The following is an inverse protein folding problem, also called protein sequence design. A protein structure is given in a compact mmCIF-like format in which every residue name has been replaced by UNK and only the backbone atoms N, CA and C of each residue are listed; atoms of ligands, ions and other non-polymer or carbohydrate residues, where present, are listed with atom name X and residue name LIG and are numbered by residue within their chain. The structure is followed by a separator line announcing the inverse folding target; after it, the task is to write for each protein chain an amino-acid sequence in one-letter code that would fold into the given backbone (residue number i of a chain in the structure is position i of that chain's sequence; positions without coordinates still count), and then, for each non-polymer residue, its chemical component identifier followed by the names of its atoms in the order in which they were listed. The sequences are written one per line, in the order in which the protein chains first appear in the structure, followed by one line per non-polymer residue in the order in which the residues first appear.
data_IF_085229357313
#
_entry.id   IF_085229357313
#
_cell.length_a   1.000
_cell.length_b   1.000
_cell.length_c   1.000
_cell.angle_alpha   90.00
_cell.angle_beta   90.00
_cell.angle_gamma   90.00
#
_symmetry.space_group_name_H-M   'P 1'
#
loop_
_entity.id
_entity.type
_entity.pdbx_description
1 polymer ?
#
# COMPACT_ATOMS: atom_id res chain seq x y z
N UNK A 1 -12.79 -10.79 -10.33
CA UNK A 1 -13.36 -11.30 -9.46
C UNK A 1 -12.89 -9.87 -8.34
N UNK A 2 -14.13 -10.25 -7.76
CA UNK A 2 -14.36 -8.99 -6.47
C UNK A 2 -13.03 -9.06 -5.25
N UNK A 3 -12.33 -7.98 -5.05
CA UNK A 3 -11.36 -8.36 -3.99
C UNK A 3 -12.28 -8.77 -2.65
N UNK A 4 -11.52 -9.98 -2.21
CA UNK A 4 -12.02 -10.13 -0.71
C UNK A 4 -12.22 -8.52 0.21
N UNK A 5 -13.05 -8.34 0.32
CA UNK A 5 -13.31 -7.05 1.60
C UNK A 5 -12.98 -7.50 2.85
N UNK A 6 -11.50 -7.37 3.18
CA UNK A 6 -11.03 -7.69 4.44
C UNK A 6 -12.04 -7.07 5.44
N UNK A 7 -12.70 -7.36 6.15
CA UNK A 7 -13.57 -6.77 7.07
C UNK A 7 -12.82 -6.42 8.29
N UNK A 8 -12.30 -5.27 8.39
CA UNK A 8 -11.29 -4.54 9.52
C UNK A 8 -11.74 -5.56 10.76
N UNK A 9 -12.72 -6.03 11.22
CA UNK A 9 -12.98 -7.39 12.38
C UNK A 9 -12.25 -8.33 12.56
N UNK A 10 -11.85 -8.89 11.56
CA UNK A 10 -11.23 -9.95 11.66
C UNK A 10 -9.66 -10.56 12.37
N UNK A 11 -9.79 -10.82 13.29
CA UNK A 11 -8.64 -10.96 14.38
C UNK A 11 -8.01 -12.14 14.37
N UNK A 12 -8.12 -13.28 13.49
CA UNK A 12 -7.01 -14.48 13.07
C UNK A 12 -5.93 -14.00 12.13
N UNK A 13 -4.54 -15.05 12.23
CA UNK A 13 -3.77 -14.43 11.85
C UNK A 13 -4.01 -15.12 10.02
N UNK A 14 -3.15 -14.25 9.32
CA UNK A 14 -3.44 -14.69 7.56
C UNK A 14 -1.64 -14.99 7.30
N UNK A 15 -1.71 -15.84 7.32
CA UNK A 15 -0.52 -16.40 6.23
C UNK A 15 0.38 -16.39 5.60
N UNK A 16 -0.52 -15.70 5.06
CA UNK A 16 -0.13 -14.69 3.59
C UNK A 16 0.62 -13.80 3.75
N UNK A 17 1.38 -13.15 4.96
CA UNK A 17 1.81 -12.47 5.13
C UNK A 17 3.23 -12.37 5.84
N UNK A 18 4.22 -11.62 5.10
CA UNK A 18 5.61 -12.29 5.59
C UNK A 18 5.54 -11.56 6.85
N UNK A 19 6.59 -12.62 8.22
CA UNK A 19 6.63 -12.77 9.08
C UNK A 19 5.68 -13.20 10.64
N UNK A 20 4.46 -13.77 9.96
CA UNK A 20 3.44 -13.72 10.93
C UNK A 20 3.84 -14.74 11.54
N UNK A 21 4.44 -15.91 11.04
CA UNK A 21 4.83 -17.24 11.60
C UNK A 21 5.95 -17.44 12.71
N UNK A 22 7.08 -15.70 12.20
CA UNK A 22 7.99 -15.32 13.57
C UNK A 22 7.42 -14.64 14.35
N UNK A 23 6.29 -13.96 14.20
CA UNK A 23 5.70 -13.13 15.40
C UNK A 23 4.94 -14.34 16.41
N UNK A 24 4.31 -15.18 15.71
CA UNK A 24 3.32 -16.37 16.46
C UNK A 24 4.27 -16.61 17.32
N UNK A 25 5.47 -17.39 17.02
CA UNK A 25 6.35 -18.02 17.35
C UNK A 25 7.22 -17.38 18.45
N UNK A 26 7.24 -16.12 18.34
CA UNK A 26 7.98 -15.09 19.30
C UNK A 26 6.66 -14.36 20.60
N UNK A 27 5.27 -14.90 19.81
CA UNK A 27 4.63 -14.06 21.07
C UNK A 27 4.37 -15.65 21.76
N UNK A 28 3.94 -17.15 21.21
CA UNK A 28 4.06 -18.36 21.96
C UNK A 28 4.71 -18.47 22.78
N UNK A 29 6.45 -18.54 22.51
CA UNK A 29 7.76 -18.67 23.32
C UNK A 29 7.51 -17.30 25.05
N UNK A 30 7.16 -15.93 24.47
CA UNK A 30 7.04 -15.07 25.23
C UNK A 30 5.98 -14.99 26.38
N UNK A 31 4.87 -15.78 25.95
CA UNK A 31 3.51 -16.23 26.61
C UNK A 31 3.94 -17.49 27.67
N UNK A 32 4.68 -18.62 27.03
CA UNK A 32 5.39 -19.89 27.71
C UNK A 32 5.72 -19.24 29.00
N UNK A 33 7.33 -18.44 28.83
CA UNK A 33 7.90 -17.74 30.09
C UNK A 33 6.70 -16.93 30.70
N UNK A 34 6.27 -16.45 30.53
CA UNK A 34 5.38 -15.52 31.16
C UNK A 34 4.26 -16.18 32.20
N UNK A 35 3.91 -17.52 31.22
CA UNK A 35 3.34 -18.14 32.30
C UNK A 35 3.62 -18.72 33.56
N UNK A 36 4.98 -19.37 33.34
CA UNK A 36 6.19 -20.16 34.00
C UNK A 36 6.45 -19.10 35.22
N UNK A 37 7.11 -17.99 34.83
CA UNK A 37 6.33 -16.92 35.63
C UNK A 37 6.01 -16.73 36.97
N UNK A 38 4.47 -17.15 36.43
CA UNK A 38 3.50 -16.91 37.04
C UNK A 38 2.54 -18.16 37.94
N UNK A 39 3.14 -19.02 37.82
CA UNK A 39 2.54 -20.53 38.41
C UNK A 39 3.23 -20.64 39.20
N UNK A 40 4.80 -20.60 39.38
CA UNK A 40 5.32 -21.00 40.86
C UNK A 40 6.63 -20.65 40.88
N UNK A 41 7.65 -20.36 42.10
CA UNK A 41 8.53 -19.81 41.76
C UNK A 41 9.64 -21.28 42.19
N UNK A 42 9.38 -22.14 43.10
CA UNK A 42 9.75 -23.27 43.60
C UNK A 42 10.31 -24.03 42.48
N UNK A 43 9.39 -24.92 41.28
CA UNK A 43 9.66 -25.45 40.99
C UNK A 43 9.97 -24.94 39.29
N UNK A 44 10.14 -24.00 38.92
CA UNK A 44 9.95 -23.25 37.73
C UNK A 44 10.64 -24.20 36.17
N UNK A 45 11.51 -24.95 36.16
CA UNK A 45 11.77 -25.72 35.48
C UNK A 45 10.83 -26.84 34.73
N UNK A 46 10.54 -27.14 36.13
CA UNK A 46 9.40 -28.70 35.66
C UNK A 46 8.29 -27.68 35.30
N UNK A 47 7.85 -26.91 35.64
CA UNK A 47 6.50 -25.81 35.20
C UNK A 47 6.64 -25.78 33.56
N UNK A 48 7.87 -24.69 33.25
CA UNK A 48 8.20 -24.50 31.87
C UNK A 48 8.19 -25.57 31.20
N UNK A 49 8.78 -27.15 31.03
CA UNK A 49 8.89 -27.56 30.34
C UNK A 49 7.73 -28.30 30.46
N UNK A 50 6.72 -28.60 31.33
CA UNK A 50 4.97 -28.74 31.22
C UNK A 50 4.55 -28.24 30.34
N UNK A 51 4.29 -26.50 30.45
CA UNK A 51 3.54 -25.61 29.38
C UNK A 51 4.19 -25.75 27.94
N UNK A 52 5.55 -26.31 27.71
CA UNK A 52 6.21 -26.11 26.57
C UNK A 52 5.71 -26.99 25.73
N UNK A 53 5.58 -28.25 26.70
CA UNK A 53 4.96 -29.26 25.79
C UNK A 53 3.85 -29.47 25.73
N UNK A 54 2.39 -28.57 25.86
CA UNK A 54 1.66 -28.03 25.79
C UNK A 54 1.10 -26.93 25.01
N UNK A 55 1.72 -25.94 25.33
CA UNK A 55 1.38 -24.81 24.74
C UNK A 55 1.95 -24.57 23.62
N UNK A 56 3.05 -25.48 22.85
CA UNK A 56 3.85 -25.01 21.44
C UNK A 56 2.99 -26.05 20.56
N UNK A 57 3.06 -27.26 20.77
CA UNK A 57 2.12 -28.11 20.22
C UNK A 57 0.51 -27.39 19.52
N UNK A 58 -0.17 -27.25 20.79
CA UNK A 58 -1.16 -26.43 20.51
C UNK A 58 -1.17 -25.32 19.53
N UNK A 59 0.16 -24.17 19.80
CA UNK A 59 0.11 -23.10 19.42
C UNK A 59 -0.04 -23.41 17.88
N UNK A 60 0.86 -24.45 17.40
CA UNK A 60 0.95 -24.65 16.11
C UNK A 60 0.15 -25.79 15.35
N UNK A 61 -0.52 -26.11 16.20
CA UNK A 61 -1.81 -26.76 15.33
C UNK A 61 -2.98 -26.08 14.82
N UNK A 62 -2.83 -24.68 15.80
CA UNK A 62 -3.89 -23.75 15.78
C UNK A 62 -3.61 -22.79 14.68
N UNK A 63 -2.21 -22.66 14.76
CA UNK A 63 -1.39 -21.88 13.24
C UNK A 63 -1.77 -22.47 11.96
N UNK A 64 -1.58 -23.96 11.90
CA UNK A 64 -2.12 -25.22 10.88
C UNK A 64 -3.08 -24.49 10.66
N UNK A 65 -4.39 -24.66 11.26
CA UNK A 65 -5.98 -24.70 11.18
C UNK A 65 -5.99 -23.10 10.89
N UNK A 66 -5.18 -22.25 10.93
CA UNK A 66 -5.83 -20.61 10.28
C UNK A 66 -4.94 -20.43 9.21
N UNK A 67 -3.91 -21.18 8.83
CA UNK A 67 -3.29 -21.44 7.38
C UNK A 67 -4.30 -21.60 6.25
N UNK A 68 -4.56 -22.78 6.81
CA UNK A 68 -5.31 -24.14 5.74
C UNK A 68 -7.58 -23.92 5.43
N UNK A 69 -7.44 -23.36 6.96
CA UNK A 69 -8.83 -23.01 7.30
C UNK A 69 -9.39 -22.08 7.35
N UNK A 70 -8.55 -20.91 7.25
CA UNK A 70 -8.62 -19.88 7.54
C UNK A 70 -9.35 -19.32 5.99
N UNK A 71 -9.28 -19.01 5.03
CA UNK A 71 -10.17 -19.19 4.05
C UNK A 71 -11.93 -19.61 4.07
N UNK A 72 -11.82 -20.33 5.07
CA UNK A 72 -13.20 -21.20 5.06
C UNK A 72 -14.14 -20.35 5.93
N UNK A 73 -13.31 -20.41 7.36
CA UNK A 73 -13.39 -19.37 8.66
C UNK A 73 -13.67 -17.53 8.19
N UNK A 74 -13.22 -17.17 7.28
CA UNK A 74 -13.81 -15.95 7.18
C UNK A 74 -15.12 -15.91 6.12
N UNK A 75 -16.04 -16.95 6.10
CA UNK A 75 -16.85 -16.89 5.02
C UNK A 75 -17.88 -17.22 6.89
N UNK A 76 -17.88 -17.51 7.98
CA UNK A 76 -18.79 -17.52 8.79
C UNK A 76 -18.41 -15.82 9.32
N UNK A 77 -19.65 -15.49 10.07
CA UNK A 77 -20.34 -14.35 11.11
C UNK A 77 -19.27 -14.84 12.24
N UNK A 78 -19.06 -13.72 12.73
CA UNK A 78 -17.76 -13.47 14.11
C UNK A 78 -18.26 -14.03 15.03
N UNK A 79 -19.65 -14.24 15.15
CA UNK A 79 -19.70 -15.02 16.04
C UNK A 79 -19.99 -16.16 16.17
N UNK A 80 -20.09 -16.94 15.24
CA UNK A 80 -19.51 -18.35 14.63
C UNK A 80 -18.20 -18.45 14.59
N UNK A 81 -17.59 -17.48 14.32
CA UNK A 81 -15.69 -17.71 13.94
C UNK A 81 -15.49 -17.36 15.67
N UNK A 82 -15.67 -17.38 16.65
CA UNK A 82 -15.65 -16.77 17.73
C UNK A 82 -15.87 -18.86 18.45
N UNK A 83 -17.02 -19.48 18.14
CA UNK A 83 -17.44 -20.51 18.50
C UNK A 83 -16.52 -21.51 17.94
N UNK A 84 -16.40 -21.66 16.96
CA UNK A 84 -15.19 -22.32 15.78
C UNK A 84 -13.80 -22.61 16.76
N UNK A 85 -13.65 -21.32 17.23
CA UNK A 85 -11.70 -21.08 17.65
C UNK A 85 -12.40 -21.43 19.02
N UNK A 86 -12.79 -21.61 19.90
CA UNK A 86 -13.22 -22.25 21.24
C UNK A 86 -13.27 -23.69 20.87
N UNK A 87 -14.09 -24.22 20.05
CA UNK A 87 -14.35 -25.69 19.67
C UNK A 87 -12.67 -26.57 19.46
N UNK A 88 -12.43 -26.36 18.25
CA UNK A 88 -10.98 -25.62 18.05
C UNK A 88 -9.98 -26.30 19.27
N UNK A 89 -9.61 -25.50 20.10
CA UNK A 89 -8.89 -24.83 21.29
C UNK A 89 -8.83 -26.07 22.25
N UNK A 90 -10.40 -26.09 22.45
CA UNK A 90 -10.42 -27.25 23.52
C UNK A 90 -10.08 -28.63 23.11
N UNK A 91 -10.72 -29.01 21.39
CA UNK A 91 -10.51 -30.31 20.43
C UNK A 91 -8.61 -30.70 20.53
N UNK A 92 -7.91 -29.71 20.22
CA UNK A 92 -6.49 -29.57 20.02
C UNK A 92 -5.94 -29.46 21.42
N UNK A 93 -6.40 -28.93 22.10
CA UNK A 93 -6.14 -29.16 24.39
C UNK A 93 -6.18 -30.69 24.68
N UNK A 94 -7.34 -30.91 24.42
CA UNK A 94 -7.46 -32.47 24.54
C UNK A 94 -6.70 -33.84 23.77
N UNK A 95 -6.55 -33.37 22.61
CA UNK A 95 -5.57 -34.43 22.03
C UNK A 95 -3.87 -33.91 22.16
N UNK A 96 -3.23 -33.00 22.64
CA UNK A 96 -2.59 -32.70 23.15
C UNK A 96 -2.31 -33.41 24.67
N UNK A 97 -3.29 -33.03 25.41
CA UNK A 97 -3.39 -33.94 27.02
C UNK A 97 -3.45 -35.61 26.71
N UNK A 98 -4.27 -35.92 26.09
CA UNK A 98 -3.81 -37.64 25.30
C UNK A 98 -2.41 -38.05 25.22
N UNK A 99 -1.98 -37.34 24.61
CA UNK A 99 -1.00 -38.16 24.23
C UNK A 99 0.67 -37.35 25.18
N UNK A 100 0.22 -36.28 25.96
CA UNK A 100 1.12 -36.38 26.99
C UNK A 100 0.83 -36.64 28.25
N UNK A 101 -0.27 -37.42 28.79
CA UNK A 101 -0.61 -37.80 29.55
C UNK A 101 -0.45 -39.57 29.34
N UNK A 102 0.04 -39.62 30.20
CA UNK A 102 -0.48 -41.49 30.31
C UNK A 102 -1.38 -42.58 30.83
N UNK A 103 -2.01 -41.52 31.81
CA UNK A 103 -3.02 -41.81 32.87
C UNK A 103 -4.45 -41.02 32.33
N UNK A 104 -4.63 -40.77 31.00
CA UNK A 104 -5.65 -39.91 30.75
C UNK A 104 -6.80 -40.43 31.20
N UNK A 105 -7.23 -41.79 31.55
CA UNK A 105 -8.56 -43.03 31.66
C UNK A 105 -8.57 -42.14 33.18
N UNK A 106 -7.70 -41.95 34.12
CA UNK A 106 -8.40 -41.79 36.07
C UNK A 106 -7.76 -39.73 35.89
N UNK A 107 -8.05 -38.92 34.63
CA UNK A 107 -8.16 -37.49 34.85
C UNK A 107 -9.91 -36.99 35.48
N UNK A 108 -9.68 -36.43 36.70
CA UNK A 108 -10.61 -35.82 37.31
C UNK A 108 -11.37 -34.80 36.48
N UNK A 109 -12.69 -34.60 36.60
CA UNK A 109 -13.15 -33.09 36.28
C UNK A 109 -12.67 -32.11 36.17
N UNK A 110 -12.49 -31.45 37.68
CA UNK A 110 -11.82 -30.02 38.28
C UNK A 110 -10.26 -29.67 37.71
N UNK A 111 -9.47 -30.99 37.28
CA UNK A 111 -8.24 -31.30 36.49
C UNK A 111 -8.52 -30.27 35.51
N UNK A 112 -9.55 -30.67 34.23
CA UNK A 112 -10.08 -30.82 33.10
C UNK A 112 -10.17 -29.36 32.59
N UNK A 113 -11.12 -28.97 33.65
CA UNK A 113 -11.28 -27.36 34.01
C UNK A 113 -10.36 -26.63 34.01
N UNK A 114 -9.83 -26.94 34.85
CA UNK A 114 -8.41 -26.23 34.90
C UNK A 114 -7.52 -25.76 33.87
N UNK A 115 -7.51 -27.28 33.29
CA UNK A 115 -6.54 -27.17 32.05
C UNK A 115 -6.87 -26.29 30.52
N UNK A 116 -8.28 -26.86 30.51
CA UNK A 116 -9.15 -26.26 29.56
C UNK A 116 -8.75 -24.30 29.14
N UNK A 117 -9.41 -23.95 30.69
CA UNK A 117 -9.76 -22.73 31.35
C UNK A 117 -7.83 -21.90 30.70
N UNK A 118 -6.59 -22.62 31.68
CA UNK A 118 -5.61 -21.98 31.11
C UNK A 118 -5.00 -22.07 29.81
N UNK A 119 -5.67 -23.48 28.97
CA UNK A 119 -4.86 -23.27 27.86
C UNK A 119 -5.97 -22.20 26.82
N UNK A 120 -7.35 -21.78 27.31
CA UNK A 120 -8.03 -20.74 26.15
C UNK A 120 -7.27 -19.69 26.73
N UNK A 121 -7.21 -19.33 28.18
CA UNK A 121 -6.47 -18.19 28.10
C UNK A 121 -5.45 -17.78 27.79
N UNK A 122 -4.60 -18.86 27.42
CA UNK A 122 -3.30 -18.72 27.20
C UNK A 122 -3.45 -18.35 25.46
N UNK A 123 -4.27 -18.90 24.01
CA UNK A 123 -4.62 -18.65 23.19
C UNK A 123 -5.60 -17.40 23.09
N UNK A 124 -5.85 -16.92 24.11
CA UNK A 124 -6.78 -15.66 24.08
C UNK A 124 -5.76 -14.60 24.02
N UNK A 125 -4.85 -14.70 24.75
CA UNK A 125 -3.74 -13.74 25.24
C UNK A 125 -2.88 -13.62 23.39
N UNK A 126 -2.83 -15.08 23.38
CA UNK A 126 -1.81 -15.05 22.23
C UNK A 126 -2.30 -14.41 20.85
N UNK A 127 -3.82 -14.28 20.80
CA UNK A 127 -4.46 -13.76 19.94
C UNK A 127 -4.90 -12.01 20.38
N UNK A 128 -4.78 -11.97 20.99
CA UNK A 128 -5.07 -10.18 21.64
C UNK A 128 -3.16 -9.75 21.28
N UNK A 129 -2.78 -10.40 22.00
CA UNK A 129 -1.14 -10.14 21.33
C UNK A 129 -0.96 -9.45 20.09
N UNK A 130 -1.46 -10.34 19.29
CA UNK A 130 -1.56 -10.75 17.58
C UNK A 130 -2.60 -9.63 16.48
N UNK A 131 -3.45 -9.28 17.52
CA UNK A 131 -4.77 -8.12 17.56
C UNK A 131 -3.65 -6.95 17.24
N UNK A 132 -3.23 -6.38 18.88
CA UNK A 132 -2.58 -5.29 19.48
C UNK A 132 -1.78 -5.06 18.23
N UNK A 133 -0.69 -5.99 17.41
CA UNK A 133 0.03 -5.57 16.18
C UNK A 133 -0.51 -5.22 15.25
N UNK A 134 -1.48 -6.10 14.62
CA UNK A 134 -2.29 -5.40 13.25
C UNK A 134 -2.82 -4.41 13.66
N UNK A 135 -3.36 -3.73 14.46
CA UNK A 135 -4.03 -2.08 14.66
C UNK A 135 -3.06 -1.38 14.82
N UNK A 136 -1.56 -1.48 15.02
CA UNK A 136 -0.40 -1.07 15.28
C UNK A 136 0.30 -0.56 13.68
N UNK A 137 -0.04 -1.84 12.96
CA UNK A 137 0.48 -1.78 11.75
C UNK A 137 -0.91 -0.99 10.52
N UNK A 138 -2.12 -1.38 10.45
CA UNK A 138 -3.19 -0.04 10.41
C UNK A 138 -2.69 1.29 10.09
N UNK A 139 -2.52 1.30 11.93
CA UNK A 139 -2.25 3.12 12.16
C UNK A 139 -0.80 3.32 11.08
N UNK A 140 -0.01 2.99 11.17
CA UNK A 140 1.22 2.92 10.08
C UNK A 140 1.23 3.01 8.96
N UNK A 141 -0.22 2.34 8.21
CA UNK A 141 -0.62 2.72 6.77
C UNK A 141 -1.34 3.27 6.82
N UNK A 142 -2.51 4.20 7.37
CA UNK A 142 -3.22 5.53 7.71
C UNK A 142 -2.33 6.23 7.66
N UNK A 143 -1.05 6.23 8.38
CA UNK A 143 -0.08 7.60 8.92
C UNK A 143 0.83 7.58 7.46
N UNK A 144 0.83 6.98 6.16
CA UNK A 144 1.72 6.61 5.13
C UNK A 144 0.92 6.84 4.42
N UNK A 145 -0.47 6.53 4.52
CA UNK A 145 -1.48 7.13 3.28
C UNK A 145 -1.50 8.63 3.80
N UNK A 146 -1.58 8.85 4.84
CA UNK A 146 -1.28 10.67 5.10
C UNK A 146 -0.23 11.34 4.40
N UNK A 147 0.70 10.36 4.59
CA UNK A 147 2.18 11.12 4.41
C UNK A 147 1.81 11.29 2.87
N UNK A 148 1.58 10.22 2.09
CA UNK A 148 1.30 10.19 0.65
C UNK A 148 -0.05 10.96 0.01
N UNK A 149 -0.68 11.39 0.81
CA UNK A 149 -2.03 12.44 0.68
C UNK A 149 -0.86 13.82 0.65
N UNK A 150 -0.31 14.06 1.83
CA UNK A 150 0.51 15.16 1.83
C UNK A 150 1.79 15.29 1.02
N UNK A 151 2.28 13.97 0.89
CA UNK A 151 3.32 14.09 -0.53
C UNK A 151 2.45 14.58 -2.30
N UNK A 152 1.29 14.58 -1.62
CA UNK A 152 0.79 14.56 -3.28
C UNK A 152 0.44 16.33 -3.53
N UNK A 153 0.85 16.88 -2.52
CA UNK A 153 1.09 18.57 -2.85
C UNK A 153 2.75 18.63 -2.64
N UNK A 154 3.23 18.80 -3.68
CA UNK A 154 4.59 19.08 -3.51
C UNK A 154 4.67 20.88 -2.92
N UNK A 155 4.76 21.12 -1.63
CA UNK A 155 4.75 22.27 -0.99
C UNK A 155 5.61 23.55 -2.07
N UNK A 156 6.78 23.23 -2.35
CA UNK A 156 7.53 23.99 -3.29
C UNK A 156 7.19 24.23 -4.30
N UNK A 157 5.73 23.15 -5.18
CA UNK A 157 5.38 23.82 -6.30
C UNK A 157 4.41 24.65 -5.83
N UNK A 158 3.29 24.30 -5.27
CA UNK A 158 2.16 25.35 -4.72
C UNK A 158 2.95 26.66 -4.28
N UNK A 159 3.74 26.78 -3.43
CA UNK A 159 4.46 28.30 -2.89
C UNK A 159 4.71 29.02 -3.92
N UNK A 160 5.68 28.33 -5.04
CA UNK A 160 6.05 28.67 -6.35
C UNK A 160 4.92 29.16 -7.43
N UNK A 161 4.06 28.75 -7.43
CA UNK A 161 2.87 28.94 -8.18
C UNK A 161 2.10 30.16 -7.57
N UNK A 162 1.93 29.87 -6.26
CA UNK A 162 1.13 31.39 -5.20
C UNK A 162 2.21 32.65 -5.70
N UNK A 163 3.19 32.28 -5.38
CA UNK A 163 4.02 33.67 -5.67
C UNK A 163 4.62 34.12 -7.07
N UNK A 164 4.15 33.39 -8.20
CA UNK A 164 4.10 33.88 -9.34
C UNK A 164 2.66 34.30 -9.75
N UNK A 165 1.78 33.58 -9.25
CA UNK A 165 0.32 34.29 -9.25
C UNK A 165 0.39 35.75 -8.68
N UNK A 166 0.99 36.30 -7.26
CA UNK A 166 0.86 37.38 -6.66
C UNK A 166 1.63 38.39 -7.52
N UNK A 167 2.69 37.42 -8.17
CA UNK A 167 3.25 38.70 -9.30
C UNK A 167 2.25 39.29 -10.64
N UNK A 168 1.70 37.73 -11.01
CA UNK A 168 1.17 38.29 -12.43
C UNK A 168 -0.34 39.15 -12.03
N UNK A 169 -1.15 39.11 -11.23
CA UNK A 169 -2.28 39.93 -10.82
C UNK A 169 -1.76 41.30 -10.91
N UNK A 170 -0.68 41.98 -10.78
CA UNK A 170 -0.77 43.35 -11.11
C UNK A 170 -0.47 43.63 -12.17
N UNK A 171 0.15 42.44 -13.18
CA UNK A 171 0.32 42.86 -14.82
C UNK A 171 -0.84 41.99 -15.41
N UNK A 172 -1.05 40.91 -15.43
CA UNK A 172 -1.83 40.52 -16.40
C UNK A 172 -3.39 39.58 -15.48
N UNK A 173 -3.96 40.56 -14.74
CA UNK A 173 -5.45 39.54 -13.97
C UNK A 173 -5.82 38.94 -14.54
N UNK A 174 -6.33 38.66 -16.34
CA UNK A 174 -7.18 37.95 -16.61
C UNK A 174 -6.55 36.40 -16.42
N UNK A 175 -5.20 36.62 -16.84
CA UNK A 175 -3.87 35.43 -17.05
C UNK A 175 -3.99 35.07 -15.30
N UNK A 176 -3.96 35.71 -14.47
CA UNK A 176 -3.69 35.36 -12.98
C UNK A 176 -5.34 34.51 -12.63
N UNK A 177 -6.63 35.08 -13.15
CA UNK A 177 -7.80 34.60 -13.10
C UNK A 177 -7.71 33.00 -13.27
N UNK A 178 -7.34 32.83 -14.68
CA UNK A 178 -7.43 31.43 -14.97
C UNK A 178 -6.50 30.28 -14.41
N UNK A 179 -4.94 31.13 -13.99
CA UNK A 179 -4.33 30.43 -13.14
C UNK A 179 -4.82 29.65 -11.82
N UNK A 180 -5.47 30.53 -11.22
CA UNK A 180 -6.08 30.44 -9.76
C UNK A 180 -7.17 29.73 -10.20
N UNK A 181 -7.48 29.40 -11.05
CA UNK A 181 -8.90 28.22 -11.85
C UNK A 181 -8.05 27.26 -11.70
N UNK A 182 -7.04 26.97 -12.61
CA UNK A 182 -6.44 25.84 -12.56
C UNK A 182 -5.69 25.26 -11.74
N UNK A 183 -4.91 26.07 -10.82
CA UNK A 183 -5.03 25.98 -9.39
C UNK A 183 -5.70 24.76 -8.52
N UNK A 184 -7.09 25.55 -9.03
CA UNK A 184 -8.18 25.04 -7.74
C UNK A 184 -8.68 23.41 -8.30
N UNK A 185 -8.55 23.60 -10.11
CA UNK A 185 -9.22 22.36 -10.49
C UNK A 185 -8.18 20.99 -9.84
N UNK A 186 -6.84 21.61 -9.98
CA UNK A 186 -5.70 20.52 -10.20
C UNK A 186 -6.09 20.54 -8.73
N UNK A 187 -6.01 21.08 -7.46
CA UNK A 187 -6.26 20.87 -6.26
C UNK A 187 -7.52 19.68 -5.63
N UNK A 188 -8.46 20.28 -6.34
CA UNK A 188 -9.78 19.34 -6.48
C UNK A 188 -8.91 17.39 -6.69
N UNK A 189 -8.09 17.80 -8.09
CA UNK A 189 -8.28 16.30 -8.65
C UNK A 189 -7.21 15.35 -7.72
N UNK A 190 -6.13 16.46 -6.92
CA UNK A 190 -5.48 15.98 -5.68
C UNK A 190 -5.79 15.30 -4.64
N UNK A 191 -7.68 15.59 -4.21
CA UNK A 191 -8.35 15.47 -3.10
C UNK A 191 -9.13 14.25 -3.65
N UNK A 192 -9.19 14.15 -5.14
CA UNK A 192 -10.34 13.17 -5.26
C UNK A 192 -9.72 11.74 -4.61
N UNK A 193 -10.76 10.94 -4.01
CA UNK A 193 -10.64 9.31 -3.69
C UNK A 193 -10.67 8.54 -4.93
N UNK A 194 -11.09 8.70 -6.00
CA UNK A 194 -11.44 7.89 -6.66
C UNK A 194 -9.52 7.25 -7.28
N UNK A 195 -9.74 5.95 -7.48
CA UNK A 195 -8.26 5.36 -7.85
C UNK A 195 -8.21 5.46 -9.51
N UNK A 196 -9.78 5.74 -10.22
CA UNK A 196 -9.24 5.99 -11.50
C UNK A 196 -10.85 6.56 -12.24
N UNK A 197 -10.02 7.33 -12.96
CA UNK A 197 -10.64 8.25 -13.83
C UNK A 197 -10.81 8.57 -15.19
N UNK A 198 -12.36 9.44 -15.78
CA UNK A 198 -12.25 9.01 -17.31
C UNK A 198 -10.52 9.73 -17.66
N UNK A 199 -10.12 9.27 -18.69
CA UNK A 199 -9.25 9.97 -19.87
C UNK A 199 -9.46 11.17 -20.35
N UNK A 200 -10.25 11.71 -20.54
CA UNK A 200 -10.32 13.16 -20.52
C UNK A 200 -10.51 13.89 -19.47
N UNK A 201 -10.79 13.65 -18.38
CA UNK A 201 -10.05 14.25 -17.14
C UNK A 201 -8.41 14.36 -16.30
N UNK A 202 -8.49 13.04 -16.53
CA UNK A 202 -6.95 12.51 -16.56
C UNK A 202 -6.03 14.18 -17.55
N UNK A 203 -6.26 14.19 -18.65
CA UNK A 203 -5.76 14.58 -19.54
C UNK A 203 -5.75 16.02 -19.01
N UNK A 204 -7.01 16.53 -19.28
CA UNK A 204 -8.05 18.06 -18.38
C UNK A 204 -6.80 18.34 -16.81
N UNK A 205 -6.32 17.64 -16.47
CA UNK A 205 -5.43 17.35 -14.78
C UNK A 205 -3.81 18.40 -15.31
N UNK A 206 -3.29 17.15 -16.29
CA UNK A 206 -2.07 17.13 -16.87
C UNK A 206 -2.21 18.42 -17.75
N UNK A 207 -3.34 19.06 -18.57
CA UNK A 207 -2.70 20.13 -19.34
C UNK A 207 -3.04 21.51 -18.08
N UNK A 208 -3.72 21.43 -17.28
CA UNK A 208 -3.79 22.26 -16.03
C UNK A 208 -2.91 22.64 -15.05
N UNK A 209 -1.91 21.19 -14.97
CA UNK A 209 -0.64 21.16 -14.13
C UNK A 209 0.49 22.24 -15.14
N UNK A 210 0.46 22.10 -17.10
CA UNK A 210 1.55 22.35 -17.41
C UNK A 210 1.09 24.02 -17.82
N UNK A 211 -0.28 24.21 -17.50
CA UNK A 211 -0.10 26.07 -17.88
C UNK A 211 0.48 26.53 -16.69
N UNK A 212 0.27 25.98 -15.40
CA UNK A 212 0.49 26.60 -13.71
C UNK A 212 1.75 26.97 -14.38
N UNK A 213 2.74 25.78 -14.98
CA UNK A 213 4.40 25.22 -15.08
C UNK A 213 4.86 26.23 -15.96
N UNK A 214 3.99 26.32 -17.33
CA UNK A 214 4.37 27.49 -18.18
C UNK A 214 4.35 29.01 -17.71
N UNK A 215 3.73 29.37 -16.17
CA UNK A 215 3.57 30.61 -16.21
C UNK A 215 5.53 31.17 -15.75
N UNK A 216 5.98 29.56 -15.01
CA UNK A 216 7.31 30.21 -14.84
C UNK A 216 8.32 29.48 -15.89
N UNK A 217 7.76 28.61 -16.65
CA UNK A 217 9.08 28.85 -17.88
C UNK A 217 9.03 29.35 -19.31
N UNK A 218 7.70 30.30 -19.71
CA UNK A 218 7.38 30.51 -20.54
C UNK A 218 8.21 29.98 -21.53
N UNK A 219 8.08 30.83 -22.98
CA UNK A 219 8.12 29.87 -23.80
C UNK A 219 9.09 28.34 -23.99
N UNK A 220 9.86 28.54 -23.27
CA UNK A 220 10.83 27.50 -22.66
C UNK A 220 10.08 25.98 -22.67
N UNK A 221 9.17 25.80 -22.43
CA UNK A 221 8.16 24.68 -22.11
C UNK A 221 7.38 24.26 -23.42
N UNK A 222 7.45 23.44 -24.25
CA UNK A 222 7.24 22.43 -25.25
C UNK A 222 6.88 21.83 -24.79
N UNK A 223 5.47 20.80 -25.17
CA UNK A 223 4.19 19.85 -25.22
C UNK A 223 3.61 19.76 -26.19
N UNK A 224 4.37 18.47 -26.98
CA UNK A 224 3.61 17.97 -28.04
C UNK A 224 2.53 16.49 -27.92
N UNK A 225 1.35 16.43 -28.11
CA UNK A 225 0.27 15.45 -27.91
C UNK A 225 0.11 14.80 -28.84
N UNK A 226 0.31 13.42 -29.24
CA UNK A 226 -0.08 12.11 -29.62
C UNK A 226 -1.16 11.27 -28.63
N UNK A 227 -2.54 11.98 -28.33
CA UNK A 227 -3.46 11.46 -28.03
C UNK A 227 -4.53 11.11 -28.71
N UNK A 228 -4.23 9.63 -28.82
CA UNK A 228 -5.70 8.48 -29.11
C UNK A 228 -6.50 8.00 -28.21
N UNK A 229 -6.55 7.92 -27.01
CA UNK A 229 -6.65 7.10 -25.96
C UNK A 229 -8.30 7.72 -25.80
N UNK A 230 -9.77 7.11 -25.84
CA UNK A 230 -10.79 7.57 -25.82
C UNK A 230 -11.42 7.86 -24.31
N UNK A 231 -12.03 9.14 -24.62
CA UNK A 231 -12.17 10.26 -23.48
C UNK A 231 -12.84 9.37 -22.09
N UNK A 232 -14.04 7.98 -22.84
CA UNK A 232 -14.39 7.47 -21.41
C UNK A 232 -13.46 6.28 -20.82
N UNK A 233 -12.49 6.27 -21.48
CA UNK A 233 -11.72 5.07 -20.84
C UNK A 233 -11.09 5.57 -19.87
N UNK A 234 -11.28 4.81 -18.64
CA UNK A 234 -10.93 4.64 -17.33
C UNK A 234 -9.03 4.76 -16.90
N UNK A 235 -8.67 5.64 -16.67
CA UNK A 235 -7.20 5.55 -16.17
C UNK A 235 -7.10 6.08 -14.64
N UNK A 236 -5.65 5.83 -13.96
CA UNK A 236 -5.21 5.79 -12.42
C UNK A 236 -5.83 7.18 -12.76
N UNK A 237 -6.13 7.65 -11.66
CA UNK A 237 -6.07 9.45 -11.30
C UNK A 237 -4.74 9.71 -11.04
N UNK A 238 -4.08 10.94 -11.58
CA UNK A 238 -2.49 11.56 -11.76
C UNK A 238 -1.61 10.59 -11.85
N UNK A 239 -1.99 10.10 -13.01
CA UNK A 239 -0.59 8.87 -13.93
C UNK A 239 0.14 9.88 -14.68
N UNK A 240 -0.28 10.98 -15.56
CA UNK A 240 0.51 12.09 -16.68
C UNK A 240 1.50 12.81 -15.30
N UNK A 241 0.53 13.10 -14.62
CA UNK A 241 1.41 14.74 -13.50
C UNK A 241 2.48 14.30 -13.02
N UNK A 242 2.82 12.99 -12.44
CA UNK A 242 4.11 12.18 -12.17
C UNK A 242 5.13 12.44 -13.13
N UNK A 243 5.03 12.19 -14.36
CA UNK A 243 5.18 11.55 -15.61
C UNK A 243 6.06 12.62 -15.41
N UNK A 244 4.93 14.04 -16.38
CA UNK A 244 5.50 15.95 -16.63
C UNK A 244 6.31 16.35 -16.01
N UNK A 245 5.91 15.57 -14.55
CA UNK A 245 6.77 16.62 -13.59
C UNK A 245 8.52 16.48 -13.75
N UNK A 246 8.29 14.78 -13.90
CA UNK A 246 9.96 14.07 -13.38
C UNK A 246 10.60 14.49 -14.83
N UNK A 247 9.92 14.86 -16.39
CA UNK A 247 10.12 15.32 -17.96
C UNK A 247 10.74 17.28 -17.43
N UNK A 248 9.37 17.73 -16.91
CA UNK A 248 9.84 19.28 -16.74
C UNK A 248 11.57 19.56 -16.25
N UNK A 249 11.44 18.27 -14.70
CA UNK A 249 12.48 18.47 -13.40
C UNK A 249 13.61 18.43 -14.45
N UNK A 250 14.07 17.04 -15.33
CA UNK A 250 15.12 16.91 -15.47
C UNK A 250 15.48 16.88 -16.76
N UNK A 251 14.36 17.38 -17.75
CA UNK A 251 14.50 17.47 -19.37
C UNK A 251 14.23 19.17 -19.61
N UNK A 252 13.87 20.20 -19.39
CA UNK A 252 13.12 20.99 -19.55
C UNK A 252 14.11 21.73 -18.99
N UNK A 253 13.98 22.05 -17.16
CA UNK A 253 14.97 23.07 -16.81
C UNK A 253 16.42 22.86 -16.73
N UNK A 254 17.10 21.82 -16.78
CA UNK A 254 18.40 22.30 -17.48
C UNK A 254 19.12 22.07 -18.33
N UNK A 255 18.37 22.56 -18.94
CA UNK A 255 18.61 22.55 -20.90
C UNK A 255 18.10 24.16 -20.79
N UNK A 256 19.23 24.90 -21.81
CA UNK A 256 19.07 25.78 -22.20
C UNK A 256 18.30 26.17 -23.31
N UNK A 257 17.47 27.29 -23.27
CA UNK A 257 15.88 27.50 -23.76
C UNK A 257 16.31 27.69 -25.56
N UNK A 258 17.68 28.30 -25.56
CA UNK A 258 17.99 28.07 -27.25
C UNK A 258 18.08 26.51 -27.87
N UNK A 259 18.24 25.60 -27.00
CA UNK A 259 17.88 24.34 -27.81
C UNK A 259 16.65 24.17 -27.97
N UNK A 260 15.82 24.59 -27.46
CA UNK A 260 14.64 23.94 -27.82
C UNK A 260 14.22 23.32 -27.15
N UNK A 261 14.06 22.70 -25.99
CA UNK A 261 13.87 21.27 -25.56
C UNK A 261 12.39 21.23 -25.54
N UNK A 262 11.86 20.02 -26.18
CA UNK A 262 10.21 19.55 -25.86
C UNK A 262 10.45 17.84 -25.67
N UNK A 263 8.74 18.16 -24.72
CA UNK A 263 8.22 17.38 -24.23
C UNK A 263 7.45 16.17 -25.16
N UNK A 264 7.31 14.93 -25.18
CA UNK A 264 6.42 14.18 -26.32
C UNK A 264 5.50 13.46 -24.88
N UNK A 265 4.44 13.36 -25.13
CA UNK A 265 2.99 12.82 -24.99
C UNK A 265 2.66 11.84 -25.61
N UNK A 266 2.57 10.93 -25.77
CA UNK A 266 1.94 10.00 -26.68
C UNK A 266 1.07 8.73 -25.82
N UNK A 267 -0.41 8.68 -26.43
CA UNK A 267 -1.31 8.13 -25.57
C UNK A 267 -2.44 7.12 -26.80
N UNK A 268 -2.28 5.96 -26.51
CA UNK A 268 -2.64 4.63 -27.83
C UNK A 268 -3.55 3.83 -26.87
N UNK A 269 -4.78 3.29 -27.16
CA UNK A 269 -5.18 1.92 -27.01
C UNK A 269 -4.58 0.96 -28.23
N UNK A 270 -5.11 -0.53 -27.24
CA UNK A 270 -4.85 -1.74 -27.92
C UNK A 270 -5.89 -2.63 -27.54
N UNK A 271 -5.94 -3.75 -28.13
CA UNK A 271 -7.40 -4.37 -27.77
C UNK A 271 -8.25 -4.47 -26.22
N UNK A 272 -6.96 -4.98 -25.28
CA UNK A 272 -7.09 -5.25 -24.03
C UNK A 272 -6.09 -4.24 -22.83
N UNK A 273 -5.30 -3.00 -23.53
CA UNK A 273 -4.50 -2.70 -22.62
C UNK A 273 -4.23 -1.01 -23.15
N UNK A 274 -3.77 -0.40 -22.25
CA UNK A 274 -3.94 1.16 -22.59
C UNK A 274 -2.33 1.45 -22.59
N UNK A 275 -2.22 2.09 -23.08
CA UNK A 275 -0.25 2.78 -23.80
C UNK A 275 -0.04 3.86 -23.46
N UNK A 276 0.55 4.64 -22.33
CA UNK A 276 1.23 5.67 -22.12
C UNK A 276 2.71 5.84 -22.36
N UNK A 277 3.16 7.18 -22.87
CA UNK A 277 4.87 6.82 -23.16
C UNK A 277 4.97 8.50 -22.78
N UNK A 278 6.02 8.79 -22.08
CA UNK A 278 6.60 10.12 -22.12
C UNK A 278 7.98 10.30 -22.19
N UNK A 279 8.29 11.42 -23.45
CA UNK A 279 9.90 11.44 -23.61
C UNK A 279 10.05 13.16 -23.81
N UNK A 280 10.99 12.99 -23.11
CA UNK A 280 12.08 14.14 -22.99
C UNK A 280 13.61 14.34 -23.01
N UNK A 281 14.31 14.88 -23.50
CA UNK A 281 16.01 15.12 -23.63
C UNK A 281 16.34 15.10 -22.29
N UNK A 282 17.58 14.70 -22.45
CA UNK A 282 18.83 14.35 -21.75
C UNK A 282 19.49 15.56 -21.41
N UNK A 283 19.94 16.45 -20.26
CA UNK A 283 20.50 17.43 -20.23
C UNK A 283 22.19 16.89 -20.12
N UNK A 284 23.41 16.87 -20.80
CA UNK A 284 24.36 16.79 -20.48
C UNK A 284 25.23 17.15 -19.08
N UNK A 285 24.47 18.15 -18.61
CA UNK A 285 24.73 18.86 -17.17
C UNK A 285 23.93 18.12 -15.98
N UNK A 286 23.84 16.60 -16.32
CA UNK A 286 23.23 16.58 -15.26
C UNK A 286 23.87 16.65 -14.08
N UNK A 287 23.36 17.27 -12.99
CA UNK A 287 23.75 17.49 -12.02
C UNK A 287 23.93 16.10 -10.79
N UNK A 288 25.27 16.16 -10.47
CA UNK A 288 25.54 14.70 -10.21
C UNK A 288 25.13 14.25 -8.58
N UNK A 289 23.63 15.69 -8.24
CA UNK A 289 22.98 15.35 -7.13
C UNK A 289 22.08 13.97 -7.65
N UNK A 290 21.51 13.01 -7.11
CA UNK A 290 20.89 12.14 -7.44
C UNK A 290 19.54 12.96 -6.86
N UNK A 291 18.53 13.29 -7.65
CA UNK A 291 16.81 14.05 -7.40
C UNK A 291 16.58 12.73 -6.43
N UNK A 292 15.75 13.18 -5.34
CA UNK A 292 15.27 12.14 -4.20
C UNK A 292 14.31 10.84 -5.32
N UNK A 293 14.97 10.83 -6.74
CA UNK A 293 14.41 9.59 -7.53
C UNK A 293 13.57 9.03 -6.94
N UNK A 294 12.25 9.48 -6.04
CA UNK A 294 11.26 8.92 -5.63
C UNK A 294 10.29 8.72 -5.94
N UNK A 295 9.62 9.58 -7.47
CA UNK A 295 8.25 10.17 -8.08
C UNK A 295 8.17 8.63 -8.85
N UNK A 296 8.79 8.17 -9.60
CA UNK A 296 8.84 7.46 -10.31
C UNK A 296 8.53 6.12 -10.09
N UNK A 297 9.16 5.35 -8.78
CA UNK A 297 8.93 4.64 -7.88
C UNK A 297 8.16 3.95 -7.51
N UNK A 298 7.46 5.29 -6.91
CA UNK A 298 6.37 5.66 -6.18
C UNK A 298 5.13 5.45 -7.12
N UNK A 299 5.45 6.11 -8.41
CA UNK A 299 4.09 5.63 -8.91
C UNK A 299 4.04 4.01 -9.75
N UNK A 300 5.16 3.49 -9.73
CA UNK A 300 5.12 2.02 -10.46
C UNK A 300 4.80 1.07 -9.15
N UNK A 301 5.29 1.47 -8.17
CA UNK A 301 4.24 0.54 -6.86
C UNK A 301 3.01 0.92 -6.53
N UNK A 302 2.10 2.27 -6.74
CA UNK A 302 0.72 2.27 -7.27
C UNK A 302 0.60 1.54 -8.37
N UNK A 303 1.20 1.32 -9.35
CA UNK A 303 0.31 0.50 -10.75
C UNK A 303 0.25 -1.13 -10.22
N UNK A 304 1.61 -1.27 -9.63
CA UNK A 304 1.39 -2.42 -9.20
C UNK A 304 0.01 -2.92 -8.28
N UNK A 305 -0.08 -1.93 -7.54
CA UNK A 305 -0.78 -2.21 -6.54
C UNK A 305 -2.64 -1.99 -7.06
N UNK A 306 -2.77 -0.98 -7.94
CA UNK A 306 -3.74 -1.45 -8.96
C UNK A 306 -4.24 -2.43 -9.91
N UNK A 307 -2.79 -2.75 -10.67
CA UNK A 307 -3.14 -3.88 -11.81
C UNK A 307 -1.43 -4.67 -10.65
N UNK A 308 -2.33 -5.67 -10.24
CA UNK A 308 -1.00 -6.88 -9.57
C UNK A 308 -0.80 -7.70 -10.91
N UNK A 309 0.73 -7.94 -11.31
CA UNK A 309 0.68 -8.66 -12.75
C UNK A 309 -0.02 -8.55 -14.07
N UNK A 310 -0.17 -7.37 -14.02
CA UNK A 310 -0.83 -6.98 -15.60
C UNK A 310 -0.41 -5.93 -16.19
N UNK A 311 0.38 -4.61 -15.31
CA UNK A 311 1.22 -3.76 -15.67
C UNK A 311 2.59 -3.62 -16.57
N UNK A 312 2.92 -3.27 -16.64
CA UNK A 312 4.16 -2.99 -17.09
C UNK A 312 4.69 -1.46 -16.96
N UNK A 313 5.79 -1.30 -16.23
CA UNK A 313 6.41 0.05 -16.29
C UNK A 313 7.89 -0.04 -16.66
N UNK A 314 8.50 1.02 -17.39
CA UNK A 314 9.93 1.01 -18.36
C UNK A 314 10.76 2.28 -17.98
N UNK A 315 11.35 2.86 -18.02
CA UNK A 315 12.42 3.72 -18.35
C UNK A 315 13.43 3.17 -19.30
N UNK A 316 13.74 3.93 -20.36
CA UNK A 316 14.79 3.90 -21.27
C UNK A 316 15.44 5.03 -21.57
N UNK A 317 17.13 5.13 -21.74
CA UNK A 317 17.63 6.12 -22.06
C UNK A 317 18.11 5.98 -23.55
N UNK A 318 17.91 6.32 -24.49
CA UNK A 318 18.27 5.93 -26.09
C UNK A 318 18.63 7.61 -26.63
N UNK A 319 19.75 7.88 -27.27
CA UNK A 319 20.21 8.87 -28.23
C UNK A 319 19.91 9.92 -27.67
N UNK A 320 20.25 10.32 -26.32
CA UNK A 320 20.28 11.68 -25.59
C UNK A 320 18.44 12.01 -25.05
N UNK A 321 17.69 10.65 -25.30
CA UNK A 321 15.95 11.04 -24.79
C UNK A 321 16.19 10.18 -23.54
N UNK A 322 15.23 10.44 -22.85
CA UNK A 322 14.52 9.92 -21.42
C UNK A 322 13.29 9.46 -22.23
N UNK A 323 13.07 7.87 -21.61
CA UNK A 323 11.29 7.85 -21.83
C UNK A 323 10.74 6.84 -21.37
N UNK A 324 9.61 7.10 -20.47
CA UNK A 324 9.01 6.71 -19.54
C UNK A 324 7.64 5.83 -20.14
N UNK A 325 7.88 4.74 -20.27
CA UNK A 325 6.57 4.10 -20.96
C UNK A 325 5.77 2.87 -20.04
N UNK A 326 4.25 3.47 -20.00
CA UNK A 326 3.06 2.28 -18.83
C UNK A 326 2.52 2.10 -19.92
N UNK A 327 2.41 0.78 -19.95
CA UNK A 327 1.42 -0.11 -20.39
C UNK A 327 0.32 -0.90 -19.00
N UNK A 328 -1.41 -0.82 -19.42
CA UNK A 328 -2.07 -1.07 -17.88
C UNK A 328 -3.16 -1.37 -18.64
N UNK A 329 -4.13 -2.85 -18.31
CA UNK A 329 -4.94 -3.19 -18.93
C UNK A 329 -6.15 -2.26 -18.92
N UNK A 330 -7.09 -2.33 -19.91
CA UNK A 330 -8.37 -1.76 -20.11
C UNK A 330 -9.67 -2.64 -19.48
N UNK A 331 -10.00 -1.44 -18.43
CA UNK A 331 -11.63 -2.39 -18.17
C UNK A 331 -12.34 -2.61 -19.03
N UNK A 332 -12.43 -3.26 -19.44
CA UNK A 332 -14.17 -3.35 -20.11
C UNK A 332 -14.98 -3.00 -19.52
N UNK A 333 -15.83 -1.63 -19.40
CA UNK A 333 -17.03 -1.14 -18.89
C UNK A 333 -18.27 -1.64 -19.28
#
# INVERSE_FOLDING_TARGET
MSRPNYDERWFFPILDRPGVITRWSIGTIALTIFGTLVTNTDDWLSNFLVLTKTWIPLSFLLLLTFGYGGKWLRKLNIAWSWVAWAVLTCTFSLCVAAINETNFVFVTWSYLIERLSRDILFVFLLLYFFDGEHRRGSSSWAKARLDMLQARMRPHFLFNTLNNLAEMIQIDPDRAENAVLDLADLSRAMLQKEPEIAAIEERANAEAYLRLEKLRMDEKLKVNWDWTINDNTRLPSLLLQPLLENAIKYGIEPIEAEYNPEIFVKGWEEKDYINVTISNPISDNRSKKPGNGVTLPNLAERLEWLYPNKHRFRTKEIEGIFEVSIRIPKKNI
#
